data_IF_099554998359
#
_entry.id   IF_099554998359
#
_cell.length_a   1.000
_cell.length_b   1.000
_cell.length_c   1.000
_cell.angle_alpha   90.00
_cell.angle_beta   90.00
_cell.angle_gamma   90.00
#
_symmetry.space_group_name_H-M   'P 1'
#
loop_
_entity.id
_entity.type
_entity.pdbx_description
1 polymer ?
#
# COMPACT_ATOMS: atom_id res chain seq x y z
N UNK A 1 18.73 -19.74 13.55
CA UNK A 1 18.06 -19.76 12.50
C UNK A 1 17.37 -20.38 11.78
N UNK A 2 15.88 -20.75 11.25
CA UNK A 2 15.04 -21.40 10.55
C UNK A 2 15.20 -21.25 9.18
N UNK A 3 15.48 -21.86 8.47
CA UNK A 3 15.23 -21.70 7.06
C UNK A 3 14.49 -21.12 6.85
N UNK A 4 13.22 -21.20 7.39
CA UNK A 4 11.60 -20.06 7.44
C UNK A 4 12.08 -18.62 7.98
N UNK A 5 12.62 -18.30 8.78
CA UNK A 5 13.38 -16.91 9.33
C UNK A 5 13.52 -16.65 8.36
N UNK A 6 15.01 -16.97 7.80
CA UNK A 6 15.55 -16.49 6.09
C UNK A 6 15.49 -15.87 5.22
N UNK A 7 14.14 -17.01 5.10
CA UNK A 7 13.35 -16.48 4.11
C UNK A 7 12.05 -15.70 4.06
N UNK A 8 11.41 -15.46 5.41
CA UNK A 8 10.95 -14.03 6.10
C UNK A 8 11.92 -12.54 5.73
N UNK A 9 13.24 -12.78 6.07
CA UNK A 9 14.19 -11.41 6.44
C UNK A 9 14.77 -11.48 4.88
N UNK A 10 14.62 -12.17 3.74
CA UNK A 10 14.76 -11.45 2.62
C UNK A 10 13.32 -11.09 2.02
N UNK A 11 12.60 -11.35 2.35
CA UNK A 11 10.84 -10.88 1.65
C UNK A 11 10.91 -9.44 2.50
N UNK A 12 11.53 -9.47 3.60
CA UNK A 12 11.53 -8.21 4.09
C UNK A 12 12.55 -6.58 3.85
N UNK A 13 13.84 -7.82 3.48
CA UNK A 13 14.79 -7.18 2.76
C UNK A 13 14.59 -6.46 1.77
N UNK A 14 13.79 -7.23 0.78
CA UNK A 14 13.36 -6.88 -0.44
C UNK A 14 12.03 -6.10 -0.50
N UNK A 15 11.08 -6.04 0.27
CA UNK A 15 9.84 -5.03 0.34
C UNK A 15 10.27 -3.98 1.03
N UNK A 16 10.98 -3.87 2.23
CA UNK A 16 11.17 -2.50 3.07
C UNK A 16 11.43 -1.46 2.03
N UNK A 17 12.15 -1.59 0.91
CA UNK A 17 12.72 -0.47 0.19
C UNK A 17 11.22 0.02 -0.85
N UNK A 18 10.42 -1.12 -1.05
CA UNK A 18 9.40 -0.62 -1.93
C UNK A 18 7.98 0.06 -0.88
N UNK A 19 8.34 -0.60 0.38
CA UNK A 19 7.47 -0.15 1.03
C UNK A 19 7.92 1.86 1.93
N UNK A 20 8.93 1.60 2.11
CA UNK A 20 9.44 3.00 3.20
C UNK A 20 9.70 4.20 2.08
N UNK A 21 9.77 4.15 0.45
CA UNK A 21 9.93 4.84 -0.20
C UNK A 21 8.61 5.80 -0.52
N UNK A 22 7.53 4.95 -0.87
CA UNK A 22 6.11 5.30 -0.93
C UNK A 22 5.86 5.93 0.55
N UNK A 23 5.79 5.48 1.76
CA UNK A 23 5.46 6.25 2.88
C UNK A 23 5.87 7.74 2.92
N UNK A 24 7.24 8.38 2.44
CA UNK A 24 7.83 9.24 2.42
C UNK A 24 7.07 10.26 1.37
N UNK A 25 6.50 9.54 0.48
CA UNK A 25 5.67 10.60 -0.84
C UNK A 25 4.16 10.83 -0.44
N UNK A 26 3.50 9.59 0.54
CA UNK A 26 2.32 9.83 1.24
C UNK A 26 2.67 11.00 2.31
N UNK A 27 3.56 10.65 2.85
CA UNK A 27 3.93 12.20 3.89
C UNK A 27 4.01 13.16 3.89
N UNK A 28 4.85 13.63 2.70
CA UNK A 28 4.75 15.01 2.13
C UNK A 28 3.82 15.61 1.55
N UNK A 29 2.72 14.22 0.27
CA UNK A 29 1.30 14.76 -0.12
C UNK A 29 -0.01 14.95 1.30
N UNK A 30 0.18 14.11 2.31
CA UNK A 30 -0.91 14.66 3.64
C UNK A 30 -0.25 16.23 4.35
N UNK A 31 1.14 16.27 4.65
CA UNK A 31 1.53 17.67 4.67
C UNK A 31 1.19 18.47 3.96
N UNK A 32 1.44 18.48 2.44
CA UNK A 32 0.94 19.17 2.01
C UNK A 32 -0.71 19.95 1.81
N UNK A 33 -1.03 18.31 2.02
CA UNK A 33 -2.73 19.11 2.21
C UNK A 33 -3.33 19.20 3.31
N UNK A 34 -2.38 19.39 4.77
CA UNK A 34 -2.35 19.93 5.98
C UNK A 34 -2.42 21.55 5.79
N UNK A 35 -1.37 21.83 4.98
CA UNK A 35 -0.69 22.94 5.30
C UNK A 35 -1.72 23.94 4.47
N UNK A 36 -1.82 23.52 2.81
CA UNK A 36 -2.80 23.92 1.95
C UNK A 36 -4.42 24.48 2.35
N UNK A 37 -4.85 23.23 3.22
CA UNK A 37 -6.29 23.40 3.76
C UNK A 37 -6.21 24.53 4.94
N UNK A 38 -4.83 24.76 5.97
CA UNK A 38 -5.08 26.03 6.96
C UNK A 38 -4.77 26.91 6.77
N UNK A 39 -3.95 26.74 5.29
CA UNK A 39 -4.08 28.20 4.50
C UNK A 39 -5.47 28.39 3.86
N UNK A 40 -5.96 27.68 3.24
CA UNK A 40 -7.65 28.41 2.73
C UNK A 40 -8.18 28.94 3.37
N UNK A 41 -8.48 27.62 4.60
CA UNK A 41 -9.59 28.07 5.65
C UNK A 41 -9.56 29.39 6.65
N UNK A 42 -8.25 30.08 6.43
CA UNK A 42 -8.02 31.47 6.93
C UNK A 42 -7.87 32.68 5.66
N UNK A 43 -7.67 32.18 4.29
CA UNK A 43 -7.73 32.96 3.24
C UNK A 43 -9.40 33.54 2.85
N UNK A 44 -10.35 32.54 3.02
CA UNK A 44 -11.68 32.07 2.69
C UNK A 44 -11.68 32.29 1.40
N UNK A 45 -10.76 31.21 0.22
CA UNK A 45 -11.17 31.21 -0.89
C UNK A 45 -12.17 30.23 -1.39
N UNK A 46 -12.81 30.23 -2.62
CA UNK A 46 -13.59 29.32 -3.07
C UNK A 46 -13.58 27.92 -2.77
N UNK A 47 -14.51 27.06 -1.94
CA UNK A 47 -14.30 25.51 -1.53
C UNK A 47 -14.66 24.67 -2.91
N UNK A 48 -14.29 25.38 -3.96
CA UNK A 48 -14.93 24.53 -5.09
C UNK A 48 -13.50 23.74 -5.60
N UNK A 49 -13.28 22.46 -5.82
CA UNK A 49 -12.37 21.02 -5.27
C UNK A 49 -11.49 20.65 -4.45
N UNK A 50 -12.09 20.86 -3.08
CA UNK A 50 -12.04 20.29 -1.62
C UNK A 50 -12.38 19.20 -1.57
N UNK A 51 -13.75 18.75 -2.07
CA UNK A 51 -14.05 17.55 -1.90
C UNK A 51 -13.40 16.57 -3.19
N UNK A 52 -12.85 16.52 -3.98
CA UNK A 52 -11.64 16.00 -4.74
C UNK A 52 -10.34 15.72 -4.48
N UNK A 53 -9.82 17.26 -3.49
CA UNK A 53 -8.63 16.96 -3.05
C UNK A 53 -8.85 15.91 -2.03
N UNK A 54 -9.80 15.56 -1.00
CA UNK A 54 -10.14 14.94 0.37
C UNK A 54 -10.52 13.29 -0.45
N UNK A 55 -10.98 13.32 -1.27
CA UNK A 55 -11.29 12.06 -1.75
C UNK A 55 -9.49 11.51 -2.12
N UNK A 56 -9.13 11.42 -3.01
CA UNK A 56 -7.79 11.21 -3.75
C UNK A 56 -6.87 11.00 -2.32
N UNK A 57 -7.11 11.78 -1.25
CA UNK A 57 -5.84 11.97 0.00
C UNK A 57 -7.04 10.28 0.66
N UNK A 58 -8.10 10.25 0.80
CA UNK A 58 -8.64 9.20 1.31
C UNK A 58 -8.43 7.61 0.31
N UNK A 59 -8.50 8.22 -0.94
CA UNK A 59 -7.85 6.63 -1.61
C UNK A 59 -6.39 6.72 -1.64
N UNK A 60 -5.55 8.05 -1.44
CA UNK A 60 -4.01 7.71 -1.19
C UNK A 60 -3.92 6.85 0.19
N UNK A 61 -4.61 7.55 1.16
CA UNK A 61 -4.54 6.77 2.50
C UNK A 61 -4.74 4.98 2.83
N UNK A 62 -6.41 5.09 2.08
CA UNK A 62 -5.83 3.65 2.00
C UNK A 62 -5.77 2.54 0.93
N UNK A 63 -4.98 2.58 -0.04
CA UNK A 63 -4.19 2.19 -0.72
C UNK A 63 -2.61 1.46 0.08
N UNK A 64 -2.34 2.92 0.89
CA UNK A 64 -1.23 2.82 1.80
C UNK A 64 -1.36 1.36 3.04
N UNK A 65 -2.88 1.68 3.56
CA UNK A 65 -2.81 1.05 5.02
C UNK A 65 -3.15 -0.68 4.26
N UNK A 66 -4.19 -0.56 3.08
CA UNK A 66 -3.83 -2.21 2.64
C UNK A 66 -2.49 -2.98 1.95
N UNK A 67 -1.88 -1.75 2.04
CA UNK A 67 -0.17 -2.64 1.59
C UNK A 67 0.52 -2.74 2.69
N UNK A 68 0.59 -2.04 3.78
CA UNK A 68 0.68 -2.22 4.79
C UNK A 68 0.46 -3.75 5.36
N UNK A 69 -0.74 -3.55 5.71
CA UNK A 69 -1.62 -4.68 6.10
C UNK A 69 -0.76 -6.13 5.58
N UNK A 70 -0.86 -5.89 3.64
CA UNK A 70 -0.63 -7.30 3.33
C UNK A 70 0.99 -7.73 4.04
N UNK A 71 1.57 -6.54 4.34
CA UNK A 71 2.76 -6.65 4.39
C UNK A 71 3.40 -7.04 6.35
N UNK A 72 2.32 -6.26 7.13
CA UNK A 72 2.02 -7.27 8.13
C UNK A 72 1.53 -8.35 8.14
N UNK A 73 1.01 -8.96 7.53
CA UNK A 73 0.31 -10.51 7.45
C UNK A 73 1.48 -11.14 6.87
N UNK A 74 2.03 -11.19 6.04
CA UNK A 74 3.45 -11.52 5.79
C UNK A 74 4.71 -12.10 6.69
N UNK A 75 4.48 -10.83 7.74
CA UNK A 75 5.29 -11.07 8.94
C UNK A 75 5.10 -12.53 9.98
N UNK A 76 3.65 -12.51 9.56
CA UNK A 76 3.04 -13.46 10.93
C UNK A 76 3.18 -14.80 10.24
N UNK A 77 3.63 -15.60 11.37
CA UNK A 77 3.64 -16.85 11.26
C UNK A 77 2.37 -17.83 10.68
N UNK A 78 1.35 -17.04 10.99
CA UNK A 78 -0.04 -17.99 10.14
C UNK A 78 -0.78 -16.58 9.79
N UNK A 79 -0.85 -16.45 8.57
CA UNK A 79 -1.25 -14.97 7.56
C UNK A 79 -2.55 -15.16 8.00
N UNK A 80 -3.16 -13.76 8.47
CA UNK A 80 -5.24 -13.62 8.99
C UNK A 80 -5.65 -13.50 7.88
N UNK A 81 -4.92 -12.90 6.56
CA UNK A 81 -5.66 -12.64 5.43
C UNK A 81 -6.66 -12.23 5.66
N UNK A 82 -6.98 -11.04 6.55
CA UNK A 82 -8.44 -10.73 7.04
C UNK A 82 -9.05 -9.44 5.60
N UNK A 83 -10.11 -9.39 5.42
CA UNK A 83 -10.48 -8.72 4.31
C UNK A 83 -10.07 -8.83 2.57
N UNK A 84 -9.32 -9.99 2.51
CA UNK A 84 -9.38 -10.00 0.86
C UNK A 84 -9.69 -9.15 0.24
N UNK A 85 -10.61 -8.77 -0.03
CA UNK A 85 -11.28 -8.71 -0.97
C UNK A 85 -11.03 -6.86 -1.18
N UNK A 86 -11.08 -6.05 0.25
CA UNK A 86 -10.16 -4.76 0.47
C UNK A 86 -8.63 -4.44 0.22
N UNK A 87 -8.17 -5.91 0.41
CA UNK A 87 -6.58 -5.97 0.04
C UNK A 87 -6.41 -5.60 -1.19
N UNK A 88 -7.23 -7.04 -2.08
CA UNK A 88 -7.41 -6.72 -3.48
C UNK A 88 -7.32 -5.14 -3.76
N UNK A 89 -8.37 -4.70 -3.59
CA UNK A 89 -8.87 -2.99 -4.36
C UNK A 89 -7.77 -2.33 -3.74
N UNK A 90 -7.14 -2.04 -2.03
CA UNK A 90 -5.85 -1.61 -2.01
C UNK A 90 -4.79 -1.49 -3.16
N UNK A 91 -4.51 -2.81 -3.53
CA UNK A 91 -3.11 -3.30 -4.28
C UNK A 91 -4.20 -2.40 -5.97
N UNK A 92 -4.83 -2.75 -6.36
CA UNK A 92 -5.37 -1.90 -7.36
C UNK A 92 -5.87 -0.67 -7.62
N UNK A 93 -5.81 -0.38 -6.34
CA UNK A 93 -5.67 1.73 -6.42
C UNK A 93 -4.11 1.76 -6.21
N UNK A 94 -3.37 1.47 -5.84
CA UNK A 94 -2.12 1.54 -6.02
C UNK A 94 -1.23 1.35 -7.06
N UNK A 95 -1.61 0.58 -7.85
CA UNK A 95 -1.31 0.63 -9.71
C UNK A 95 -1.83 1.40 -10.18
N UNK A 96 -3.38 1.89 -9.89
CA UNK A 96 -4.00 3.30 -10.82
C UNK A 96 -3.18 4.70 -10.70
N UNK A 97 -2.93 4.43 -9.09
CA UNK A 97 -2.18 5.75 -8.39
C UNK A 97 -0.74 5.79 -9.66
N UNK A 98 -0.01 4.84 -9.14
CA UNK A 98 0.97 4.55 -9.94
C UNK A 98 1.21 5.32 -11.92
N UNK A 99 0.45 4.46 -12.04
CA UNK A 99 0.02 4.70 -13.86
C UNK A 99 -0.46 6.18 -13.75
N UNK A 100 -1.39 6.91 -13.03
CA UNK A 100 -1.92 8.47 -12.91
C UNK A 100 -0.64 9.09 -12.94
N UNK A 101 -0.04 8.75 -11.55
CA UNK A 101 1.44 9.41 -11.66
C UNK A 101 2.73 9.29 -13.02
N UNK A 102 2.52 8.53 -13.78
CA UNK A 102 3.23 8.55 -14.69
C UNK A 102 2.53 9.38 -15.81
N UNK A 103 1.35 9.26 -15.97
CA UNK A 103 0.62 10.16 -17.30
C UNK A 103 1.06 11.48 -16.85
N UNK A 104 0.34 12.04 -15.73
CA UNK A 104 0.36 13.31 -15.03
C UNK A 104 1.90 14.49 -15.08
N UNK A 105 2.95 13.56 -14.57
CA UNK A 105 4.34 13.63 -14.16
C UNK A 105 5.13 13.95 -15.17
N UNK A 106 4.67 12.60 -16.48
CA UNK A 106 6.79 11.93 -16.56
C UNK A 106 7.49 11.45 -15.87
N UNK A 107 7.43 11.41 -14.78
CA UNK A 107 8.37 11.69 -13.42
C UNK A 107 8.18 10.01 -13.16
N UNK A 108 8.91 9.28 -14.25
CA UNK A 108 9.38 7.81 -14.08
C UNK A 108 9.83 7.46 -12.26
N UNK A 109 10.47 8.45 -11.42
CA UNK A 109 10.53 8.47 -10.56
C UNK A 109 9.50 7.59 -9.41
N UNK A 110 8.18 8.84 -9.79
CA UNK A 110 7.40 8.47 -9.12
C UNK A 110 6.32 7.05 -9.29
N UNK A 111 6.25 7.13 -10.52
CA UNK A 111 5.39 5.71 -10.95
C UNK A 111 6.48 4.35 -10.27
N UNK A 112 7.67 4.38 -10.38
CA UNK A 112 8.69 3.36 -10.21
C UNK A 112 8.30 3.19 -8.98
N UNK A 113 8.16 4.16 -8.40
CA UNK A 113 7.97 4.17 -6.71
C UNK A 113 6.80 3.64 -6.22
N UNK A 114 5.83 3.83 -6.44
CA UNK A 114 4.42 3.65 -6.19
C UNK A 114 3.81 2.19 -7.00
N UNK A 115 3.87 1.60 -8.51
CA UNK A 115 4.12 1.04 -9.08
C UNK A 115 4.56 0.32 -8.32
N UNK A 116 6.13 -0.44 -7.97
CA UNK A 116 6.84 -0.87 -7.28
C UNK A 116 5.98 -1.50 -6.15
N UNK A 117 5.47 -0.64 -5.31
CA UNK A 117 4.68 -1.21 -4.08
C UNK A 117 3.52 -1.62 -4.74
N UNK A 118 2.93 -1.42 -5.32
CA UNK A 118 1.67 -1.99 -5.93
C UNK A 118 1.88 -3.98 -6.48
N UNK A 119 3.25 -3.73 -7.27
CA UNK A 119 3.52 -5.10 -7.57
C UNK A 119 3.96 -5.45 -6.17
N UNK A 120 5.16 -5.43 -5.59
CA UNK A 120 5.41 -6.26 -4.08
C UNK A 120 4.08 -6.42 -3.34
N UNK A 121 3.10 -5.79 -2.65
CA UNK A 121 2.09 -6.18 -2.07
C UNK A 121 1.10 -6.82 -2.62
N UNK A 122 1.36 -7.29 -3.86
CA UNK A 122 0.37 -8.07 -5.15
C UNK A 122 1.18 -9.57 -4.87
N UNK A 123 2.34 -9.95 -4.59
CA UNK A 123 3.44 -10.87 -4.51
C UNK A 123 2.74 -10.87 -3.34
N UNK A 124 3.02 -10.24 -2.13
CA UNK A 124 2.83 -10.50 -0.76
C UNK A 124 1.68 -11.49 -0.45
N UNK A 125 0.79 -10.35 -0.90
CA UNK A 125 -0.69 -11.25 -1.01
C UNK A 125 -0.81 -12.79 -1.37
N UNK A 126 -0.88 -12.59 -2.66
CA UNK A 126 -0.42 -14.25 -3.60
C UNK A 126 0.10 -15.22 -2.55
N UNK A 127 1.48 -14.94 -1.80
CA UNK A 127 2.31 -15.53 -1.13
C UNK A 127 1.53 -16.48 0.50
N UNK A 128 0.95 -15.56 0.79
CA UNK A 128 0.00 -14.77 1.97
C UNK A 128 -1.28 -15.85 1.96
N UNK A 129 -1.91 -15.73 0.70
CA UNK A 129 -3.36 -16.74 0.62
C UNK A 129 -2.66 -18.18 0.09
N UNK A 130 -1.45 -18.21 -0.71
CA UNK A 130 -1.38 -19.80 -0.40
C UNK A 130 -0.68 -20.59 0.74
N UNK A 131 0.02 -19.64 1.39
CA UNK A 131 0.35 -20.17 2.85
C UNK A 131 -0.74 -20.52 3.73
N UNK A 132 -1.65 -19.63 3.70
CA UNK A 132 -3.31 -19.83 5.08
C UNK A 132 -3.58 -21.12 3.84
N UNK A 133 -3.82 -21.19 2.41
CA UNK A 133 -4.41 -22.73 2.25
C UNK A 133 -4.19 -23.93 2.56
N UNK A 134 -2.23 -23.71 2.68
CA UNK A 134 -1.95 -24.82 3.31
C UNK A 134 -1.74 -25.10 4.21
N UNK A 135 -2.08 -24.21 5.19
CA UNK A 135 -2.60 -24.32 6.98
C UNK A 135 -4.21 -24.77 7.03
N UNK A 136 -5.02 -24.57 6.02
CA UNK A 136 -6.42 -25.18 6.21
C UNK A 136 -6.68 -26.63 5.89
N UNK A 137 -5.63 -26.87 4.61
CA UNK A 137 -5.91 -28.20 4.38
C UNK A 137 -4.73 -28.97 5.22
N UNK A 138 -4.01 -28.69 5.73
CA UNK A 138 -3.23 -29.55 6.65
C UNK A 138 -4.37 -29.97 7.93
N UNK A 139 -5.00 -29.14 8.35
CA UNK A 139 -6.09 -29.11 9.32
C UNK A 139 -7.11 -29.86 9.27
N UNK A 140 -7.49 -30.43 7.71
CA UNK A 140 -8.65 -31.00 6.98
C UNK A 140 -8.60 -32.60 6.97
N UNK A 141 -7.23 -33.08 7.23
CA UNK A 141 -6.41 -34.07 6.43
C UNK A 141 -6.37 -34.58 8.24
N UNK A 142 -6.12 -34.17 9.42
CA UNK A 142 -6.29 -34.89 10.61
C UNK A 142 -7.98 -35.17 11.20
#
# INVERSE_FOLDING_TARGET
MTRLQTLKLIQIAIALPAYTVPSSTTFVFTLWITITSTINLFTSQSFSGWGVIMLWLLVSLFSQWACWSIFSDSLEDSPSVQHLPLLLLGVLLTLILGLSAWVLFHIGLIWLMCGTQGIAAGVLLTINCVRKRRQTGDMLSE
#
